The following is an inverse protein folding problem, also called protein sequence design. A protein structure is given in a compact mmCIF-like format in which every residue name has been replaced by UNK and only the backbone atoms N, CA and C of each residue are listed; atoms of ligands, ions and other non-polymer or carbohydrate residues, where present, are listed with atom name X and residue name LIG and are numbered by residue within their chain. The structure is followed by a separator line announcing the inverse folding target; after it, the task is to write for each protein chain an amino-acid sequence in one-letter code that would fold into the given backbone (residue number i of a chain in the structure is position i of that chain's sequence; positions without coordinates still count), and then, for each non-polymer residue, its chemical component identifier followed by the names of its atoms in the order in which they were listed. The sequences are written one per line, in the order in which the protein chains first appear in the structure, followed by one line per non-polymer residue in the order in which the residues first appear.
data_IF_508396242408
#
_entry.id   IF_508396242408
#
_cell.length_a   1.000
_cell.length_b   1.000
_cell.length_c   1.000
_cell.angle_alpha   90.00
_cell.angle_beta   90.00
_cell.angle_gamma   90.00
#
_symmetry.space_group_name_H-M   'P 1'
#
loop_
_entity.id
_entity.type
_entity.pdbx_description
1 polymer ?
#
# COMPACT_ATOMS: atom_id res chain seq x y z
N UNK A 1 -10.05 -12.21 8.94
CA UNK A 1 -11.39 -12.55 8.29
C UNK A 1 -11.31 -14.29 7.15
N UNK A 2 -10.28 -14.00 6.02
CA UNK A 2 -10.43 -14.88 5.29
C UNK A 2 -10.21 -16.16 5.94
N UNK A 3 -9.49 -16.14 6.94
CA UNK A 3 -9.33 -17.83 7.58
C UNK A 3 -10.62 -18.31 8.29
N UNK A 4 -11.34 -17.35 8.22
CA UNK A 4 -12.73 -17.80 9.34
C UNK A 4 -13.47 -18.15 8.56
N UNK A 5 -13.88 -17.35 7.10
CA UNK A 5 -14.56 -17.32 6.46
C UNK A 5 -14.17 -18.81 5.85
N UNK A 6 -13.13 -19.22 5.31
CA UNK A 6 -12.83 -20.43 4.96
C UNK A 6 -12.99 -21.84 5.71
N UNK A 7 -12.96 -21.38 6.93
CA UNK A 7 -13.83 -22.36 7.93
C UNK A 7 -15.19 -22.75 7.82
N UNK A 8 -15.70 -21.32 7.85
CA UNK A 8 -17.14 -21.21 8.21
C UNK A 8 -18.08 -20.99 6.81
N UNK A 9 -17.29 -21.48 5.27
CA UNK A 9 -18.34 -20.62 4.70
C UNK A 9 -20.06 -20.16 4.19
N UNK A 10 -20.65 -20.93 4.82
CA UNK A 10 -22.46 -20.69 4.90
C UNK A 10 -22.63 -19.30 5.88
N UNK A 11 -21.52 -19.02 7.08
CA UNK A 11 -21.88 -17.95 7.62
C UNK A 11 -21.13 -16.71 6.81
N UNK A 12 -20.28 -16.65 5.77
CA UNK A 12 -19.78 -15.79 5.09
C UNK A 12 -20.82 -15.40 3.55
N UNK A 13 -21.43 -16.38 3.75
CA UNK A 13 -22.63 -16.07 2.58
C UNK A 13 -23.69 -15.71 2.89
N UNK A 14 -24.31 -15.78 4.36
CA UNK A 14 -25.22 -15.36 5.07
C UNK A 14 -24.94 -13.94 4.84
N UNK A 15 -23.92 -13.60 5.54
CA UNK A 15 -23.44 -11.92 5.77
C UNK A 15 -24.22 -10.84 4.45
N UNK A 16 -25.13 -10.50 4.88
CA UNK A 16 -25.14 -9.36 4.10
C UNK A 16 -24.43 -8.21 4.11
N UNK A 17 -23.39 -8.09 3.57
CA UNK A 17 -22.40 -6.69 3.53
C UNK A 17 -22.60 -5.61 2.19
N UNK A 18 -22.81 -4.58 3.03
CA UNK A 18 -22.83 -3.65 1.96
C UNK A 18 -21.69 -3.18 1.01
N UNK A 19 -20.18 -3.57 1.97
CA UNK A 19 -18.99 -3.73 1.34
C UNK A 19 -18.09 -3.78 2.23
N UNK A 20 -16.55 -4.66 1.99
CA UNK A 20 -15.38 -4.58 2.68
C UNK A 20 -14.56 -3.50 2.53
N UNK A 21 -14.27 -3.21 3.61
CA UNK A 21 -12.64 -1.67 3.69
C UNK A 21 -11.77 -2.07 4.08
N UNK A 22 -10.83 -2.56 3.59
CA UNK A 22 -9.42 -2.48 3.66
C UNK A 22 -8.80 -1.12 3.86
N UNK A 23 -7.87 -1.09 4.73
CA UNK A 23 -6.88 0.12 5.36
C UNK A 23 -5.72 0.18 6.18
N UNK A 24 -5.29 0.72 6.69
CA UNK A 24 -3.99 0.92 7.35
C UNK A 24 -2.75 0.14 7.45
N UNK A 25 -2.72 -1.11 6.26
CA UNK A 25 -1.74 -1.98 5.60
C UNK A 25 -2.20 -2.04 4.20
N UNK A 26 -1.26 -2.28 3.71
CA UNK A 26 -1.46 -2.70 2.17
C UNK A 26 -2.92 -4.56 2.09
N UNK A 27 -3.52 -4.07 1.04
CA UNK A 27 -3.93 -5.28 0.74
C UNK A 27 -3.36 -6.55 -0.81
N UNK A 28 -2.90 -7.26 -0.08
CA UNK A 28 -2.17 -8.38 -1.87
C UNK A 28 -3.64 -8.42 -2.76
N UNK A 29 -3.37 -7.94 -3.90
CA UNK A 29 -4.32 -8.50 -4.78
C UNK A 29 -5.00 -9.50 -4.44
N UNK A 30 -4.51 -10.59 -4.50
CA UNK A 30 -4.82 -11.96 -4.65
C UNK A 30 -5.80 -12.00 -3.21
N UNK A 31 -5.84 -10.96 -2.18
CA UNK A 31 -6.14 -11.06 -0.83
C UNK A 31 -7.76 -10.47 -1.11
N UNK A 32 -7.79 -9.46 -2.02
CA UNK A 32 -8.65 -8.90 -2.72
C UNK A 32 -9.49 -9.63 -3.28
N UNK A 33 -8.76 -10.14 -3.86
CA UNK A 33 -10.16 -10.85 -5.32
C UNK A 33 -11.19 -12.14 -4.63
N UNK A 34 -9.76 -12.56 -3.43
CA UNK A 34 -10.37 -13.50 -2.55
C UNK A 34 -11.78 -13.38 -1.41
N UNK A 35 -11.61 -12.29 -1.18
CA UNK A 35 -12.30 -11.14 -0.63
C UNK A 35 -13.64 -11.16 -1.12
N UNK A 36 -13.50 -10.91 -2.43
CA UNK A 36 -14.54 -10.48 -3.27
C UNK A 36 -15.48 -11.68 -3.69
N UNK A 37 -14.69 -12.97 -3.82
CA UNK A 37 -15.00 -14.09 -4.34
C UNK A 37 -16.01 -14.25 -3.04
N UNK A 38 -15.10 -15.00 -1.92
CA UNK A 38 -15.70 -15.64 -0.72
C UNK A 38 -16.98 -14.75 -0.34
N UNK A 39 -17.18 -13.37 -0.01
CA UNK A 39 -18.07 -12.37 0.29
C UNK A 39 -19.08 -11.80 -0.87
N UNK A 40 -19.14 -12.25 -1.73
CA UNK A 40 -19.80 -11.74 -2.96
C UNK A 40 -19.70 -10.26 -2.85
N UNK A 41 -19.03 -9.29 -2.24
CA UNK A 41 -20.05 -7.75 -2.14
C UNK A 41 -18.51 -7.30 -3.06
N UNK A 42 -18.79 -5.90 -2.77
CA UNK A 42 -17.65 -4.63 -3.07
C UNK A 42 -16.51 -4.70 -2.02
N UNK A 43 -15.29 -4.69 -2.83
CA UNK A 43 -13.91 -4.95 -1.73
C UNK A 43 -13.57 -3.48 -2.30
N UNK A 44 -12.50 -2.46 -1.23
CA UNK A 44 -12.79 -1.48 -1.70
C UNK A 44 -11.18 -1.11 -1.04
N UNK A 45 -10.02 -0.65 -1.16
CA UNK A 45 -8.75 -0.49 -0.57
C UNK A 45 -8.83 1.09 -0.58
N UNK A 46 -8.17 1.29 0.55
CA UNK A 46 -7.55 2.89 0.85
C UNK A 46 -6.68 3.05 1.88
N UNK A 47 -6.32 4.25 1.17
CA UNK A 47 -5.39 4.72 1.82
C UNK A 47 -5.44 6.12 3.05
N UNK A 48 -4.72 6.11 4.24
CA UNK A 48 -4.84 7.36 4.96
C UNK A 48 -3.65 7.44 5.84
N UNK A 49 -3.40 8.05 6.83
CA UNK A 49 -2.38 8.46 7.83
C UNK A 49 -2.83 9.58 8.89
N UNK A 50 -2.97 9.22 9.96
CA UNK A 50 -2.74 10.24 11.08
C UNK A 50 -2.90 11.79 10.75
N UNK A 51 -1.62 12.04 10.12
CA UNK A 51 -1.28 13.48 10.03
C UNK A 51 -2.49 14.20 8.70
N UNK A 52 -3.91 13.03 8.35
CA UNK A 52 -4.59 13.38 7.23
C UNK A 52 -6.10 12.92 7.72
N UNK A 53 -6.17 12.94 8.78
CA UNK A 53 -7.51 12.23 9.48
C UNK A 53 -7.83 10.49 8.81
N UNK A 54 -6.91 9.91 8.88
CA UNK A 54 -7.47 8.59 8.12
C UNK A 54 -7.84 8.48 6.72
N UNK A 55 -8.02 9.82 6.19
CA UNK A 55 -8.56 9.69 4.72
C UNK A 55 -7.41 10.63 3.45
N UNK A 56 -7.44 9.92 2.74
CA UNK A 56 -6.12 10.40 1.52
C UNK A 56 -6.76 9.78 0.64
N UNK A 57 -6.70 8.35 0.10
CA UNK A 57 -7.48 8.14 -1.59
C UNK A 57 -8.41 7.15 -0.93
N UNK A 58 -9.06 6.65 -1.73
CA UNK A 58 -10.20 5.38 -1.46
C UNK A 58 -10.36 4.81 -3.25
N UNK A 59 -10.52 3.45 -3.15
CA UNK A 59 -11.08 2.84 -4.41
C UNK A 59 -12.68 3.04 -4.02
N UNK A 60 -12.72 3.84 -5.05
CA UNK A 60 -14.87 4.13 -5.71
C UNK A 60 -15.50 3.09 -5.08
N UNK A 61 -16.82 3.21 -4.75
CA UNK A 61 -18.05 2.30 -4.92
C UNK A 61 -18.14 2.23 -6.15
N UNK A 62 -19.57 1.12 -6.56
CA UNK A 62 -19.97 0.99 -7.26
C UNK A 62 -21.45 2.11 -8.00
N UNK A 63 -21.07 2.49 -9.25
CA UNK A 63 -20.45 1.78 -10.42
C UNK A 63 -19.30 1.58 -11.15
N UNK A 64 -18.29 2.38 -10.14
CA UNK A 64 -17.73 2.62 -10.71
C UNK A 64 -15.95 1.64 -10.60
N UNK A 65 -15.34 1.59 -10.98
CA UNK A 65 -14.55 0.10 -10.86
C UNK A 65 -13.27 0.10 -9.40
N UNK A 66 -13.60 -0.90 -9.04
CA UNK A 66 -12.09 -1.19 -7.92
C UNK A 66 -11.11 -1.86 -8.30
N UNK A 67 -9.95 -1.08 -8.39
CA UNK A 67 -8.38 -1.90 -8.21
C UNK A 67 -7.84 -2.57 -7.52
N UNK A 68 -7.79 -3.85 -7.76
CA UNK A 68 -6.57 -4.45 -6.77
C UNK A 68 -5.24 -4.03 -7.01
N UNK A 69 -4.81 -4.07 -5.35
CA UNK A 69 -3.33 -3.46 -5.78
C UNK A 69 -3.08 -1.84 -5.65
N UNK A 70 -4.47 -1.34 -6.04
CA UNK A 70 -4.29 0.31 -6.08
C UNK A 70 -5.36 1.19 -4.68
N UNK A 71 -4.89 1.85 -4.01
CA UNK A 71 -5.66 2.19 -2.98
C UNK A 71 -6.30 3.58 -3.50
N UNK A 72 -6.66 3.28 -4.72
CA UNK A 72 -7.92 4.22 -5.10
C UNK A 72 -7.46 5.80 -5.92
N UNK A 73 -8.77 6.67 -5.90
CA UNK A 73 -8.32 8.06 -6.48
C UNK A 73 -8.48 8.78 -4.70
N UNK A 74 -7.93 10.27 -4.66
CA UNK A 74 -7.99 11.04 -4.28
C UNK A 74 -9.59 11.24 -3.61
N UNK A 75 -9.91 11.16 -2.08
CA UNK A 75 -10.70 11.55 -1.20
C UNK A 75 -10.58 12.03 0.01
N UNK A 76 -10.51 13.24 -0.23
CA UNK A 76 -10.32 14.24 0.71
C UNK A 76 -9.33 14.82 0.73
N UNK A 77 -7.86 14.75 0.85
CA UNK A 77 -6.93 16.24 0.23
C UNK A 77 -6.89 16.13 -1.17
N UNK A 78 -6.13 17.25 -2.08
CA UNK A 78 -5.10 17.00 -2.69
C UNK A 78 -4.00 16.18 -2.82
N UNK A 79 -4.12 14.89 -3.96
CA UNK A 79 -2.40 14.05 -3.94
C UNK A 79 -1.79 14.20 -5.20
N UNK A 80 -0.74 14.24 -4.91
CA UNK A 80 0.51 14.50 -6.17
C UNK A 80 1.84 13.67 -5.89
N UNK A 81 2.03 13.12 -7.06
CA UNK A 81 3.50 12.60 -6.71
C UNK A 81 4.74 13.60 -7.33
N UNK A 82 5.43 13.38 -6.04
CA UNK A 82 6.58 14.64 -6.37
C UNK A 82 7.85 14.13 -6.55
N UNK A 83 9.09 14.36 -6.63
CA UNK A 83 10.63 14.59 -6.89
C UNK A 83 11.17 14.79 -5.78
N UNK A 84 12.29 14.23 -5.20
CA UNK A 84 13.26 14.79 -3.89
C UNK A 84 13.44 16.35 -4.37
N UNK A 85 13.00 17.04 -4.93
CA UNK A 85 13.10 18.74 -5.56
C UNK A 85 11.88 19.21 -5.55
N UNK A 86 10.86 18.55 -5.59
CA UNK A 86 9.44 19.15 -5.09
C UNK A 86 9.17 19.44 -6.33
N UNK A 87 9.17 19.21 -7.23
CA UNK A 87 8.29 18.98 -8.68
C UNK A 87 7.39 17.84 -8.72
N UNK A 88 6.06 18.51 -9.43
CA UNK A 88 5.01 17.13 -9.86
C UNK A 88 5.45 16.28 -10.78
N UNK A 89 5.44 15.18 -10.59
CA UNK A 89 5.81 14.44 -11.55
C UNK A 89 4.66 13.59 -12.49
N UNK A 90 4.32 13.33 -13.71
CA UNK A 90 3.30 12.70 -14.45
C UNK A 90 2.95 11.28 -13.92
N UNK A 91 1.76 10.73 -14.73
CA UNK A 91 1.55 10.03 -14.42
C UNK A 91 1.93 8.64 -15.25
N UNK A 92 2.76 7.53 -14.17
CA UNK A 92 2.97 6.69 -13.94
C UNK A 92 4.49 6.61 -13.92
N UNK A 93 4.77 7.59 -13.36
CA UNK A 93 6.34 8.01 -13.17
C UNK A 93 6.05 7.86 -10.88
N UNK A 94 7.03 7.13 -10.64
CA UNK A 94 7.36 6.73 -9.49
C UNK A 94 7.52 7.81 -8.45
N UNK A 95 7.76 8.29 -7.56
CA UNK A 95 8.13 9.73 -6.20
C UNK A 95 7.61 9.28 -5.05
N UNK A 96 7.40 10.36 -4.42
CA UNK A 96 6.79 10.76 -3.09
C UNK A 96 5.62 10.86 -3.19
N UNK A 97 4.37 10.36 -2.83
CA UNK A 97 3.42 10.70 -2.36
C UNK A 97 3.14 12.07 -1.47
N UNK A 98 2.56 13.06 -1.98
CA UNK A 98 2.35 14.19 -1.10
C UNK A 98 1.15 14.57 -1.54
N UNK A 99 0.68 15.53 0.33
CA UNK A 99 -0.92 15.85 -0.13
C UNK A 99 -0.71 16.85 0.68
N UNK A 100 -2.20 17.75 0.31
CA UNK A 100 -2.57 19.26 0.38
C UNK A 100 -3.98 18.85 0.84
N UNK A 101 -4.38 19.70 2.03
CA UNK A 101 -5.75 20.00 2.37
C UNK A 101 -6.49 20.25 3.57
N UNK A 102 -7.28 20.28 3.73
CA UNK A 102 -7.95 20.86 5.01
C UNK A 102 -8.16 20.17 6.05
N UNK A 103 -8.24 18.84 5.70
CA UNK A 103 -7.83 17.23 6.63
C UNK A 103 -6.36 17.25 7.01
N UNK A 104 -5.39 18.07 6.27
CA UNK A 104 -3.94 17.39 6.73
C UNK A 104 -3.50 18.36 7.34
N UNK A 105 -2.57 17.93 8.47
CA UNK A 105 -1.76 18.56 9.91
C UNK A 105 -0.88 19.54 9.34
N UNK A 106 -0.67 21.09 9.90
CA UNK A 106 -0.03 22.40 10.10
C UNK A 106 1.23 22.04 10.31
N UNK A 107 1.51 20.44 10.89
CA UNK A 107 3.16 19.81 11.35
C UNK A 107 2.64 19.25 12.96
N UNK A 108 3.80 19.06 13.33
CA UNK A 108 4.25 18.26 14.53
C UNK A 108 4.36 18.93 15.61
N UNK A 109 3.11 19.08 16.74
CA UNK A 109 3.43 19.98 18.01
C UNK A 109 4.30 19.53 18.73
N UNK A 110 5.42 20.53 19.01
CA UNK A 110 6.75 20.61 19.56
C UNK A 110 7.74 19.97 18.94
N UNK A 111 7.75 20.17 17.51
CA UNK A 111 8.64 19.12 16.60
C UNK A 111 9.45 19.81 15.51
N UNK A 112 9.97 21.32 15.90
CA UNK A 112 10.43 21.63 14.95
C UNK A 112 11.42 21.06 14.03
N UNK A 113 12.19 20.34 14.46
CA UNK A 113 13.06 19.20 13.61
C UNK A 113 12.74 18.37 12.63
N UNK A 114 11.15 17.44 13.22
CA UNK A 114 10.74 16.98 12.20
C UNK A 114 9.44 17.94 11.28
N UNK A 115 9.22 18.93 11.48
CA UNK A 115 8.38 20.29 10.97
C UNK A 115 9.64 21.05 9.50
N UNK A 116 10.47 20.74 9.78
CA UNK A 116 11.73 21.06 9.08
C UNK A 116 11.41 20.56 7.43
N UNK A 117 11.37 19.12 7.69
CA UNK A 117 11.53 18.04 6.56
C UNK A 117 10.22 17.44 6.13
N UNK A 118 9.21 17.75 6.87
CA UNK A 118 7.68 17.21 6.69
C UNK A 118 6.71 17.88 5.84
N UNK A 119 7.49 19.09 4.59
CA UNK A 119 6.12 20.00 4.24
C UNK A 119 7.56 20.16 2.67
N UNK A 120 6.63 20.16 1.80
CA UNK A 120 7.89 20.54 0.55
C UNK A 120 6.98 20.91 -0.78
N UNK A 121 7.45 22.72 -0.67
CA UNK A 121 6.15 23.80 -1.22
C UNK A 121 4.50 23.79 -0.95
N UNK A 122 4.16 23.97 0.07
CA UNK A 122 3.22 23.70 0.82
C UNK A 122 2.75 22.48 0.74
N UNK A 123 3.33 21.37 0.17
CA UNK A 123 2.39 19.92 0.53
C UNK A 123 3.28 19.26 1.64
N UNK A 124 2.36 18.07 2.44
CA UNK A 124 2.49 17.54 3.34
C UNK A 124 3.40 16.31 2.38
N UNK A 125 4.93 15.84 2.76
CA UNK A 125 5.41 14.63 2.51
C UNK A 125 4.80 13.53 3.54
N UNK A 126 4.27 12.05 2.93
CA UNK A 126 3.85 10.92 3.64
C UNK A 126 5.15 10.14 3.76
N UNK A 127 6.38 10.56 3.04
CA UNK A 127 7.20 9.10 3.11
C UNK A 127 6.94 7.93 2.42
N UNK A 128 5.62 8.15 1.45
CA UNK A 128 5.56 6.52 0.90
C UNK A 128 5.73 6.89 -0.39
N UNK A 129 6.46 6.10 -0.95
CA UNK A 129 6.37 6.18 -2.82
C UNK A 129 5.22 5.41 -3.21
N UNK A 130 5.35 6.02 -4.49
CA UNK A 130 4.05 5.58 -5.31
C UNK A 130 4.11 6.13 -7.08
N UNK A 131 2.90 6.11 -7.70
CA UNK A 131 2.45 6.55 -8.58
C UNK A 131 0.92 6.65 -9.12
N UNK A 132 0.19 7.51 -10.03
CA UNK A 132 -0.89 7.69 -10.59
C UNK A 132 -1.07 6.97 -11.86
N UNK A 133 -2.06 5.43 -12.20
CA UNK A 133 -2.02 5.72 -13.39
C UNK A 133 -2.94 6.43 -14.30
N UNK A 134 -3.60 5.62 -15.30
CA UNK A 134 -3.74 6.78 -16.33
C UNK A 134 -5.41 7.34 -16.10
N UNK A 135 -5.51 5.87 -15.56
CA UNK A 135 -7.53 5.80 -14.98
C UNK A 135 -7.21 7.12 -13.67
N UNK A 136 -6.00 7.50 -13.00
CA UNK A 136 -6.60 8.35 -11.72
C UNK A 136 -6.30 7.73 -10.52
N UNK A 137 -5.89 6.01 -10.58
CA UNK A 137 -5.86 5.45 -9.01
C UNK A 137 -4.19 5.58 -8.75
N UNK A 138 -4.45 5.51 -7.37
CA UNK A 138 -3.22 5.69 -6.94
C UNK A 138 -2.46 4.35 -6.58
N UNK A 139 -1.34 3.94 -7.08
CA UNK A 139 -0.47 2.57 -5.94
C UNK A 139 0.57 3.34 -5.09
N UNK A 140 0.42 2.33 -4.26
CA UNK A 140 1.48 2.74 -3.69
C UNK A 140 2.47 1.75 -3.18
N UNK A 141 3.69 2.15 -3.92
CA UNK A 141 5.19 1.16 -4.30
C UNK A 141 5.59 0.59 -3.08
N UNK A 142 5.93 1.68 -1.64
CA UNK A 142 6.09 1.22 -0.57
C UNK A 142 6.37 2.59 0.16
N UNK A 143 7.04 2.34 1.58
CA UNK A 143 7.92 3.88 2.48
C UNK A 143 9.06 3.75 1.68
N UNK A 144 9.69 5.18 1.78
CA UNK A 144 10.94 5.40 0.94
C UNK A 144 12.06 4.98 1.92
N UNK A 145 12.17 5.08 3.03
CA UNK A 145 13.24 4.88 3.93
C UNK A 145 13.28 3.15 3.87
N UNK A 146 12.42 2.27 3.74
CA UNK A 146 12.65 0.67 2.99
C UNK A 146 12.75 0.13 2.13
N UNK A 147 12.54 1.05 1.03
CA UNK A 147 13.04 0.92 -0.50
C UNK A 147 14.87 0.31 -0.15
N UNK A 148 15.06 -0.57 -1.08
CA UNK A 148 16.27 -1.80 -0.41
C UNK A 148 17.20 -1.26 -1.88
N UNK A 149 17.92 -0.93 -1.24
CA UNK A 149 19.43 -0.61 -2.74
C UNK A 149 20.47 -1.24 -2.61
N UNK A 150 20.05 -2.17 -3.70
CA UNK A 150 20.63 -2.86 -4.02
C UNK A 150 21.41 -3.00 -5.15
N UNK A 151 22.75 -2.67 -4.65
CA UNK A 151 23.89 -1.99 -5.81
C UNK A 151 23.83 -0.91 -6.25
N UNK A 152 22.78 -0.01 -6.51
CA UNK A 152 22.21 1.20 -6.78
C UNK A 152 20.64 1.00 -7.75
N UNK A 153 20.45 -0.28 -7.57
CA UNK A 153 18.90 -0.55 -8.04
C UNK A 153 18.37 -0.18 -6.44
N UNK A 154 17.03 0.31 -6.93
CA UNK A 154 15.49 0.44 -5.91
C UNK A 154 14.54 -0.64 -6.17
N UNK A 155 14.34 -1.44 -4.70
CA UNK A 155 13.91 -2.52 -4.89
C UNK A 155 12.41 -2.09 -3.90
N UNK A 156 11.47 -2.44 -3.90
CA UNK A 156 10.22 -2.18 -3.41
C UNK A 156 10.26 -3.36 -2.51
N UNK A 157 10.25 -3.58 -1.26
CA UNK A 157 9.64 -5.06 -0.46
C UNK A 157 8.40 -5.56 -0.28
N UNK A 158 7.38 -4.10 -0.83
CA UNK A 158 6.14 -4.82 -1.09
C UNK A 158 5.37 -5.71 -2.25
N UNK A 159 7.01 -4.58 -3.05
CA UNK A 159 6.18 -5.25 -4.96
C UNK A 159 6.89 -6.99 -4.21
N UNK A 160 8.00 -7.24 -3.84
CA UNK A 160 8.79 -8.98 -3.88
C UNK A 160 7.65 -9.17 -2.93
N UNK A 161 6.87 -8.78 -1.54
CA UNK A 161 5.78 -9.25 -1.05
C UNK A 161 4.76 -10.10 -1.78
N UNK A 162 3.98 -9.33 -2.33
CA UNK A 162 3.13 -9.02 -3.36
C UNK A 162 2.85 -10.55 -4.42
N UNK A 163 4.15 -10.21 -5.03
CA UNK A 163 4.77 -11.41 -6.15
C UNK A 163 4.75 -12.68 -5.22
N UNK A 164 5.37 -13.20 -3.79
CA UNK A 164 5.94 -14.07 -3.53
C UNK A 164 3.86 -14.50 -2.92
N UNK A 165 3.24 -13.80 -2.68
CA UNK A 165 1.86 -14.07 -2.30
C UNK A 165 1.20 -14.87 -3.10
N UNK A 166 1.72 -14.23 -4.43
CA UNK A 166 0.79 -15.33 -5.39
C UNK A 166 1.28 -17.10 -5.61
N UNK A 167 2.48 -17.39 -4.94
CA UNK A 167 2.52 -18.45 -5.02
C UNK A 167 1.51 -19.39 -3.75
N UNK A 168 0.92 -20.83 -4.14
CA UNK A 168 0.11 -21.21 -3.69
C UNK A 168 0.50 -21.62 -2.58
N UNK A 169 1.67 -22.37 -2.20
CA UNK A 169 2.20 -22.56 -0.81
C UNK A 169 2.36 -21.38 0.49
N UNK A 170 2.57 -20.17 0.23
CA UNK A 170 3.10 -19.00 0.83
C UNK A 170 1.76 -18.61 1.37
N UNK A 171 1.68 -18.19 2.88
CA UNK A 171 1.04 -17.76 3.62
C UNK A 171 0.89 -16.51 4.11
N UNK A 172 2.23 -16.45 4.50
CA UNK A 172 2.73 -14.89 5.06
C UNK A 172 3.74 -15.06 4.05
N UNK A 173 4.35 -12.94 3.95
CA UNK A 173 5.60 -13.17 3.60
C UNK A 173 5.87 -11.57 3.94
N UNK A 174 7.37 -11.39 4.55
CA UNK A 174 7.80 -10.00 4.58
C UNK A 174 9.42 -9.89 3.98
N UNK A 175 9.49 -8.53 2.99
CA UNK A 175 10.97 -8.65 2.72
C UNK A 175 11.68 -7.82 3.34
N UNK A 176 12.94 -7.26 3.60
CA UNK A 176 13.52 -6.31 4.09
C UNK A 176 14.82 -6.44 4.00
N UNK A 177 15.88 -5.30 3.97
CA UNK A 177 16.82 -5.29 3.31
C UNK A 177 17.66 -6.27 4.64
N UNK A 178 18.59 -6.54 3.62
CA UNK A 178 19.64 -7.05 4.78
C UNK A 178 21.35 -6.69 4.12
N UNK A 179 22.15 -6.26 5.15
CA UNK A 179 23.26 -5.28 4.55
C UNK A 179 24.77 -5.99 3.76
N UNK A 180 25.14 -6.45 2.97
CA UNK A 180 25.95 -6.58 2.24
C UNK A 180 26.85 -6.15 2.02
N UNK A 181 27.90 -6.60 1.97
CA UNK A 181 29.47 -6.25 1.72
C UNK A 181 30.00 -5.26 0.30
N UNK A 182 29.27 -5.89 -0.63
CA UNK A 182 29.47 -5.92 -2.14
C UNK A 182 28.64 -4.43 -2.73
N UNK A 183 27.35 -4.96 -2.43
CA UNK A 183 25.97 -4.51 -3.03
C UNK A 183 25.40 -3.03 -2.02
N UNK A 184 26.06 -2.99 -1.10
CA UNK A 184 25.44 -2.38 0.46
C UNK A 184 24.33 -2.82 1.03
N UNK A 185 23.02 -3.22 0.23
CA UNK A 185 21.99 -3.99 0.44
C UNK A 185 21.72 -5.20 -0.32
N UNK A 186 21.08 -6.40 0.31
CA UNK A 186 20.69 -7.53 -0.35
C UNK A 186 19.49 -7.61 0.14
N UNK A 187 18.40 -8.17 -0.78
CA UNK A 187 17.24 -8.61 -0.40
C UNK A 187 16.84 -9.73 0.70
N UNK A 188 16.35 -9.62 1.62
CA UNK A 188 16.02 -11.22 2.55
C UNK A 188 14.80 -11.21 2.45
N UNK A 189 13.89 -12.32 2.66
CA UNK A 189 13.07 -12.66 2.68
C UNK A 189 12.43 -13.72 3.70
N UNK A 190 11.43 -13.35 4.91
CA UNK A 190 11.17 -14.57 5.65
C UNK A 190 9.40 -14.93 5.26
N UNK A 191 9.53 -16.49 5.09
CA UNK A 191 8.28 -16.85 4.36
C UNK A 191 7.54 -17.72 5.44
N UNK A 192 6.46 -17.44 5.73
CA UNK A 192 5.48 -18.83 6.33
C UNK A 192 4.66 -19.14 5.58
N UNK A 193 4.95 -20.89 5.60
CA UNK A 193 4.14 -21.53 4.63
C UNK A 193 2.75 -21.98 5.14
N UNK A 194 1.73 -22.40 4.27
CA UNK A 194 0.63 -23.10 4.66
C UNK A 194 0.50 -24.44 5.43
N UNK A 195 -0.69 -24.57 6.52
CA UNK A 195 -0.18 -25.43 7.40
C UNK A 195 -0.24 -26.91 5.95
N UNK A 196 0.63 -27.66 6.22
CA UNK A 196 0.70 -29.43 5.75
C UNK A 196 1.05 -28.85 4.17
N UNK A 197 1.98 -27.77 3.87
CA UNK A 197 2.68 -27.92 2.75
C UNK A 197 4.09 -27.77 2.87
N UNK A 198 4.55 -28.68 2.16
CA UNK A 198 6.05 -28.95 2.23
C UNK A 198 6.76 -27.97 0.55
N UNK A 199 7.63 -26.97 1.04
CA UNK A 199 8.18 -26.19 -0.31
C UNK A 199 9.53 -26.92 0.23
N UNK A 200 10.12 -27.11 -1.03
CA UNK A 200 11.97 -27.55 -1.00
C UNK A 200 12.34 -25.90 -1.41
N UNK A 201 13.44 -25.40 -1.32
CA UNK A 201 13.97 -24.14 -1.46
C UNK A 201 14.32 -24.24 -2.79
#
# INVERSE_FOLDING_TARGET
ILMRAKKNPKLAEELNLRFIRSSSASLPPAVFDELKKIFKTTVIEAYGMTEATHQMTSNPLPPEKQKAGFVGKPAGPEVCIMDSQGNKLNTGEDGEVCIRGDNVTNGYENNEEANKTAFINGWFRTGDQGHFDDEGYLKISGRLKEIINRGGEKVSPLEVDNTLMEHKAVEQVVTFAVKDNLLGEAIGVAIVLKSGIDCNE
#
